data_IF_719556669484
#
_entry.id   IF_719556669484
#
_cell.length_a   1.000
_cell.length_b   1.000
_cell.length_c   1.000
_cell.angle_alpha   90.00
_cell.angle_beta   90.00
_cell.angle_gamma   90.00
#
_symmetry.space_group_name_H-M   'P 1'
#
loop_
_entity.id
_entity.type
_entity.pdbx_description
1 polymer ?
#
# COMPACT_ATOMS: atom_id res chain seq x y z
N UNK A 1 8.75 -24.96 2.39
CA UNK A 1 9.72 -23.84 3.67
C UNK A 1 8.72 -22.58 3.09
N UNK A 2 8.14 -21.62 3.77
CA UNK A 2 7.37 -19.88 3.91
C UNK A 2 8.40 -19.46 3.98
N UNK A 3 9.03 -18.82 2.58
CA UNK A 3 10.23 -17.94 2.89
C UNK A 3 9.99 -16.51 3.51
N UNK A 4 10.25 -16.13 4.50
CA UNK A 4 9.80 -14.64 5.00
C UNK A 4 11.19 -14.04 4.82
N UNK A 5 10.33 -12.90 4.51
CA UNK A 5 11.34 -11.90 3.86
C UNK A 5 10.53 -10.33 2.88
N UNK A 6 11.08 -9.69 2.80
CA UNK A 6 10.92 -8.66 1.42
C UNK A 6 11.29 -8.68 0.26
N UNK A 7 10.55 -8.08 -0.46
CA UNK A 7 11.26 -7.26 -2.07
C UNK A 7 10.47 -6.09 -2.13
N UNK A 8 11.65 -5.02 -2.42
CA UNK A 8 11.31 -3.87 -2.61
C UNK A 8 11.37 -3.12 -3.65
N UNK A 9 11.02 -2.11 -4.03
CA UNK A 9 10.88 -1.33 -5.75
C UNK A 9 10.70 -0.25 -5.44
N UNK A 10 11.91 0.67 -6.00
CA UNK A 10 12.09 2.10 -5.92
C UNK A 10 11.57 2.32 -7.52
N UNK A 11 11.32 3.15 -7.55
CA UNK A 11 11.01 4.29 -8.77
C UNK A 11 10.76 5.85 -8.81
N UNK A 12 10.77 6.91 -9.85
CA UNK A 12 10.75 7.98 -9.79
C UNK A 12 9.64 8.25 -10.99
N UNK A 13 8.73 8.74 -10.33
CA UNK A 13 7.81 9.51 -11.49
C UNK A 13 7.86 11.19 -11.25
N UNK A 14 8.10 12.04 -12.40
CA UNK A 14 8.50 13.41 -12.36
C UNK A 14 9.36 13.67 -11.68
N UNK A 15 9.68 14.16 -10.25
CA UNK A 15 10.52 14.66 -9.53
C UNK A 15 9.87 14.18 -8.10
N UNK A 16 9.30 12.47 -7.85
CA UNK A 16 8.81 12.60 -6.92
C UNK A 16 8.62 10.91 -6.89
N UNK A 17 9.85 10.64 -5.62
CA UNK A 17 9.78 9.21 -6.14
C UNK A 17 9.35 8.33 -4.94
N UNK A 18 9.20 6.86 -5.31
CA UNK A 18 7.95 6.20 -4.86
C UNK A 18 9.04 4.91 -4.24
N UNK A 19 8.81 4.25 -3.07
CA UNK A 19 9.34 3.21 -2.97
C UNK A 19 7.43 1.95 -2.15
N UNK A 20 7.89 0.91 -2.91
CA UNK A 20 6.54 -0.06 -2.64
C UNK A 20 7.73 -1.19 -1.81
N UNK A 21 6.88 -1.57 -0.75
CA UNK A 21 7.96 -2.53 0.03
C UNK A 21 6.41 -3.85 0.26
N UNK A 22 6.73 -5.28 -0.27
CA UNK A 22 5.85 -5.65 0.23
C UNK A 22 6.83 -6.77 0.95
N UNK A 23 6.04 -7.38 1.79
CA UNK A 23 7.14 -8.48 3.04
C UNK A 23 5.81 -9.53 3.33
N UNK A 24 6.70 -10.89 3.57
CA UNK A 24 5.69 -11.57 4.67
C UNK A 24 6.66 -11.68 5.84
N UNK A 25 6.23 -11.29 6.87
CA UNK A 25 7.15 -11.36 7.88
C UNK A 25 6.66 -12.26 8.74
N UNK A 26 7.75 -12.53 10.30
CA UNK A 26 7.23 -13.84 10.89
C UNK A 26 6.27 -14.34 11.23
N UNK A 27 5.61 -15.42 11.08
CA UNK A 27 4.50 -16.02 11.16
C UNK A 27 4.72 -16.88 12.58
N UNK A 28 3.30 -16.97 13.43
CA UNK A 28 3.08 -17.50 14.73
C UNK A 28 2.20 -17.22 15.51
N UNK A 29 1.76 -17.45 16.73
CA UNK A 29 0.33 -17.62 17.41
C UNK A 29 0.98 -17.40 19.12
N UNK A 30 3.07 -17.60 19.39
CA UNK A 30 2.85 -17.76 20.67
C UNK A 30 3.32 -15.89 21.24
N UNK A 31 3.46 -15.86 22.56
CA UNK A 31 3.60 -14.84 23.27
C UNK A 31 5.62 -14.16 22.60
N UNK A 32 5.40 -12.98 21.93
CA UNK A 32 6.41 -12.68 21.78
C UNK A 32 7.08 -12.99 19.96
N UNK A 33 6.07 -13.51 19.75
CA UNK A 33 6.13 -13.66 18.31
C UNK A 33 5.90 -12.43 17.53
N UNK A 34 5.41 -11.02 18.11
CA UNK A 34 4.95 -10.11 17.31
C UNK A 34 6.64 -9.34 17.71
N UNK A 35 7.42 -9.25 18.71
CA UNK A 35 8.50 -8.61 18.76
C UNK A 35 9.21 -9.26 17.75
N UNK A 36 9.33 -10.38 17.24
CA UNK A 36 9.89 -11.06 15.70
C UNK A 36 9.55 -10.15 14.71
N UNK A 37 8.20 -9.76 14.66
CA UNK A 37 8.07 -9.43 13.72
C UNK A 37 8.20 -8.03 13.33
N UNK A 38 8.38 -7.24 15.22
CA UNK A 38 9.06 -5.80 14.97
C UNK A 38 9.96 -5.84 14.59
N UNK A 39 11.25 -6.85 14.33
CA UNK A 39 12.57 -7.03 14.58
C UNK A 39 12.53 -7.49 12.99
N UNK A 40 12.40 -8.18 12.17
CA UNK A 40 11.98 -8.39 10.71
C UNK A 40 11.60 -6.51 9.94
N UNK A 41 10.68 -5.89 10.55
CA UNK A 41 9.91 -4.80 10.30
C UNK A 41 11.70 -3.73 10.37
N UNK A 42 12.35 -3.39 11.39
CA UNK A 42 13.54 -3.12 11.67
C UNK A 42 14.82 -3.60 10.78
N UNK A 43 14.80 -4.67 10.48
CA UNK A 43 15.69 -5.19 9.59
C UNK A 43 15.86 -4.81 8.01
N UNK A 44 14.54 -5.02 7.71
CA UNK A 44 14.39 -4.83 6.20
C UNK A 44 14.66 -3.17 5.98
N UNK A 45 13.96 -2.02 6.95
CA UNK A 45 14.31 -0.59 7.21
C UNK A 45 15.95 -0.70 6.76
N UNK A 46 16.66 -1.65 7.77
CA UNK A 46 18.09 -1.21 7.86
C UNK A 46 18.80 -1.93 6.51
N UNK A 47 18.48 -2.94 6.01
CA UNK A 47 19.15 -3.85 5.07
C UNK A 47 19.02 -3.41 3.57
N UNK A 48 17.49 -2.68 3.55
CA UNK A 48 17.25 -2.42 1.86
C UNK A 48 17.93 -1.10 1.54
N UNK A 49 18.57 -1.67 0.19
CA UNK A 49 18.81 -0.58 -0.29
C UNK A 49 19.06 -0.59 -1.86
N UNK A 50 19.02 0.65 -2.56
CA UNK A 50 18.39 0.76 -3.60
C UNK A 50 19.44 1.30 -4.73
N UNK A 51 20.23 0.96 -5.81
CA UNK A 51 21.33 1.24 -6.74
C UNK A 51 21.00 2.47 -7.02
N UNK A 52 22.06 3.31 -7.01
CA UNK A 52 22.61 4.71 -7.32
C UNK A 52 22.18 5.08 -9.30
N UNK A 53 21.13 5.44 -9.45
CA UNK A 53 20.67 5.41 -11.11
C UNK A 53 21.41 6.92 -11.42
N UNK A 54 22.34 6.96 -12.53
CA UNK A 54 23.15 8.12 -12.53
C UNK A 54 22.37 8.39 -14.10
N UNK A 55 21.84 9.76 -13.97
CA UNK A 55 21.07 10.08 -15.40
C UNK A 55 20.25 11.85 -15.62
N UNK A 56 19.70 11.57 -14.33
CA UNK A 56 18.90 12.82 -14.51
C UNK A 56 18.93 13.83 -12.85
N UNK A 57 18.71 15.17 -12.89
CA UNK A 57 19.15 16.04 -11.31
C UNK A 57 18.48 15.16 -10.35
N UNK A 58 19.42 15.50 -9.23
CA UNK A 58 19.26 14.79 -7.63
C UNK A 58 19.88 13.36 -7.41
N UNK A 59 19.70 12.98 -6.33
CA UNK A 59 20.50 11.66 -5.29
C UNK A 59 18.71 11.28 -5.44
N UNK A 60 19.30 9.82 -6.24
CA UNK A 60 18.33 8.73 -6.19
C UNK A 60 18.38 8.35 -4.41
N UNK A 61 16.81 8.05 -3.98
CA UNK A 61 16.78 7.64 -2.81
C UNK A 61 18.11 6.30 -2.67
N UNK A 62 18.42 6.25 -1.20
CA UNK A 62 19.39 5.17 -1.58
C UNK A 62 18.72 3.80 -0.40
N UNK A 63 17.57 4.31 0.15
CA UNK A 63 17.22 3.85 1.62
C UNK A 63 15.70 3.42 1.49
N UNK A 64 14.36 3.06 2.10
CA UNK A 64 13.12 2.71 1.95
C UNK A 64 13.04 4.25 2.59
N UNK A 65 13.14 4.86 3.82
CA UNK A 65 12.57 5.79 4.54
C UNK A 65 13.34 6.96 3.27
N UNK A 66 14.11 7.37 2.70
CA UNK A 66 14.41 8.22 2.05
C UNK A 66 13.55 9.01 0.36
N UNK A 67 12.27 8.14 0.93
CA UNK A 67 11.62 8.04 -0.61
C UNK A 67 10.72 8.89 -0.37
N UNK A 68 10.29 10.01 -1.39
CA UNK A 68 8.87 10.81 -0.75
C UNK A 68 7.77 10.63 -0.31
N UNK A 69 7.17 8.52 -1.12
CA UNK A 69 5.79 8.33 -1.00
C UNK A 69 6.40 6.70 -0.99
N UNK A 70 5.92 6.48 0.10
CA UNK A 70 6.54 4.91 0.49
C UNK A 70 5.34 4.01 0.39
N UNK A 71 4.87 3.24 0.00
CA UNK A 71 3.76 1.98 0.16
C UNK A 71 4.45 0.93 1.08
N UNK A 72 3.60 0.14 2.20
CA UNK A 72 4.17 -1.24 2.54
C UNK A 72 3.46 -1.93 2.85
N UNK A 73 2.82 -3.18 2.08
CA UNK A 73 1.96 -4.21 1.99
C UNK A 73 2.69 -5.65 2.29
N UNK A 74 1.64 -5.90 2.35
CA UNK A 74 1.71 -7.54 2.71
C UNK A 74 1.52 -9.15 3.64
N UNK A 75 1.50 -10.07 3.84
CA UNK A 75 1.30 -10.58 4.66
C UNK A 75 2.17 -10.10 6.14
N UNK A 76 2.04 -8.96 6.99
CA UNK A 76 2.63 -8.34 7.79
C UNK A 76 2.63 -10.00 9.50
N UNK A 77 0.82 -10.50 9.50
CA UNK A 77 1.38 -11.97 10.32
C UNK A 77 1.04 -11.02 11.51
N UNK A 78 0.90 -10.42 11.81
CA UNK A 78 0.43 -10.00 13.70
C UNK A 78 -0.58 -10.32 13.80
N UNK A 79 -1.14 -10.69 14.83
CA UNK A 79 -2.26 -11.34 15.31
C UNK A 79 -3.27 -10.54 16.40
N UNK A 80 -4.40 -11.38 16.50
CA UNK A 80 -5.17 -10.54 17.87
C UNK A 80 -5.11 -11.18 19.23
N UNK A 81 -4.73 -10.13 19.68
CA UNK A 81 -3.75 -10.50 21.68
C UNK A 81 -5.20 -10.64 22.14
N UNK A 82 -6.22 -11.85 21.92
CA UNK A 82 -7.05 -12.14 22.74
C UNK A 82 -7.06 -14.00 22.44
N UNK A 83 -8.32 -14.49 23.21
CA UNK A 83 -8.33 -15.99 23.22
C UNK A 83 -9.27 -16.53 22.03
N UNK A 84 -9.12 -17.44 21.52
CA UNK A 84 -10.00 -17.94 19.96
C UNK A 84 -11.65 -17.92 20.36
N UNK A 85 -11.97 -18.07 21.07
CA UNK A 85 -13.13 -18.00 21.37
C UNK A 85 -14.04 -16.49 21.99
N UNK A 86 -12.79 -15.63 22.98
CA UNK A 86 -13.22 -14.25 22.22
C UNK A 86 -13.02 -13.57 21.20
N UNK A 87 -12.38 -14.05 20.35
CA UNK A 87 -12.12 -13.20 18.85
C UNK A 87 -13.12 -14.10 18.16
N UNK A 88 -13.84 -15.17 18.02
CA UNK A 88 -14.53 -15.64 17.53
C UNK A 88 -16.24 -15.23 17.80
N UNK A 89 -16.33 -14.83 18.85
CA UNK A 89 -17.67 -13.90 19.39
C UNK A 89 -17.56 -12.90 18.89
N UNK A 90 -16.53 -12.00 18.86
CA UNK A 90 -16.41 -10.82 18.01
C UNK A 90 -16.73 -11.06 16.94
N UNK A 91 -16.12 -11.90 16.73
CA UNK A 91 -16.59 -11.59 14.87
C UNK A 91 -17.56 -12.42 14.16
N UNK A 92 -18.83 -13.44 15.16
CA UNK A 92 -20.21 -13.65 15.06
C UNK A 92 -20.67 -12.39 15.27
N UNK A 93 -20.38 -11.44 16.16
CA UNK A 93 -21.03 -10.02 16.88
C UNK A 93 -20.68 -8.93 15.55
N UNK A 94 -19.96 -9.37 14.55
CA UNK A 94 -18.84 -8.38 13.58
C UNK A 94 -18.48 -6.67 14.41
N UNK A 95 -17.72 -6.93 15.64
CA UNK A 95 -17.69 -5.76 16.22
C UNK A 95 -16.11 -5.52 16.11
N UNK A 96 -15.68 -5.40 14.61
CA UNK A 96 -14.61 -5.04 14.14
C UNK A 96 -13.37 -4.51 15.15
N UNK A 97 -13.85 -3.35 15.38
CA UNK A 97 -13.66 -1.88 16.46
C UNK A 97 -13.05 -2.67 17.65
N UNK A 98 -13.56 -3.14 18.53
CA UNK A 98 -13.52 -4.41 19.79
C UNK A 98 -11.83 -5.40 19.36
N UNK A 99 -12.32 -5.80 18.83
CA UNK A 99 -11.05 -7.16 17.70
C UNK A 99 -9.98 -6.23 17.32
N UNK A 100 -9.85 -4.92 17.02
CA UNK A 100 -9.13 -3.84 16.39
C UNK A 100 -7.96 -3.56 17.49
N UNK A 101 -8.58 -3.49 18.74
CA UNK A 101 -8.22 -2.75 20.24
C UNK A 101 -7.37 -3.51 20.26
N UNK A 102 -7.34 -4.53 20.30
CA UNK A 102 -6.34 -6.06 20.64
C UNK A 102 -5.59 -6.27 19.36
N UNK A 103 -5.77 -5.66 18.47
CA UNK A 103 -4.75 -6.14 17.10
C UNK A 103 -2.81 -5.73 17.50
N UNK A 104 -2.62 -6.98 17.29
CA UNK A 104 -1.17 -6.58 17.56
C UNK A 104 -0.48 -5.48 16.84
N UNK A 105 -0.30 -5.29 15.31
CA UNK A 105 0.22 -4.33 14.89
C UNK A 105 0.03 -2.94 15.42
N UNK A 106 -1.42 -2.47 15.75
CA UNK A 106 -1.89 -1.40 16.09
C UNK A 106 -1.19 -1.01 17.26
N UNK A 107 -1.48 -2.15 18.19
CA UNK A 107 -0.57 -2.25 19.81
C UNK A 107 0.54 -1.63 19.91
N UNK A 108 1.37 -2.10 18.81
CA UNK A 108 2.95 -2.13 18.66
C UNK A 108 3.46 -0.71 17.78
N UNK A 109 2.29 -0.29 17.11
CA UNK A 109 2.44 0.76 16.27
C UNK A 109 1.85 2.27 17.68
N UNK A 110 0.98 1.90 18.28
CA UNK A 110 0.64 2.86 19.39
C UNK A 110 1.88 3.04 20.65
N UNK A 111 2.55 1.51 20.61
CA UNK A 111 3.60 1.83 21.79
C UNK A 111 4.86 2.25 20.75
N UNK A 112 4.95 2.93 19.64
CA UNK A 112 5.80 3.07 19.11
C UNK A 112 7.28 2.58 18.90
N UNK A 113 6.67 1.08 18.48
CA UNK A 113 7.96 0.10 18.74
C UNK A 113 8.05 -0.43 17.33
N UNK A 114 7.18 -0.19 16.59
CA UNK A 114 7.36 -0.42 14.91
C UNK A 114 6.40 0.96 13.94
N UNK A 115 6.47 0.66 12.55
CA UNK A 115 5.94 1.63 12.08
C UNK A 115 5.90 2.91 12.66
N UNK A 116 6.24 3.53 13.25
CA UNK A 116 6.72 4.69 14.06
C UNK A 116 6.18 6.03 12.83
N UNK A 117 5.36 6.97 13.18
CA UNK A 117 5.11 7.68 11.69
C UNK A 117 4.07 7.28 10.42
N UNK A 118 3.92 6.00 10.56
CA UNK A 118 3.33 5.69 9.48
C UNK A 118 1.72 5.39 9.32
N UNK A 119 1.20 5.46 8.59
CA UNK A 119 -0.25 5.73 8.43
C UNK A 119 -1.18 4.28 8.35
N UNK A 120 -2.57 4.27 8.50
CA UNK A 120 -2.96 3.03 7.88
C UNK A 120 -4.32 3.27 7.91
N UNK A 121 -5.27 2.76 7.23
CA UNK A 121 -6.75 3.07 6.78
C UNK A 121 -7.42 2.72 8.03
N UNK A 122 -8.80 2.74 8.10
CA UNK A 122 -9.63 2.25 9.27
C UNK A 122 -10.30 1.41 8.01
N UNK A 123 -9.77 -0.15 9.08
CA UNK A 123 -10.39 -1.30 8.59
C UNK A 123 -11.71 -1.29 8.56
N UNK A 124 -12.54 -1.81 8.03
CA UNK A 124 -14.06 -1.83 7.96
C UNK A 124 -15.04 -3.42 7.53
N UNK A 125 -13.87 -4.07 7.29
CA UNK A 125 -13.40 -5.50 6.71
C UNK A 125 -13.17 -6.55 7.61
N UNK A 126 -13.63 -7.82 7.42
CA UNK A 126 -13.58 -8.60 8.44
C UNK A 126 -12.30 -9.40 8.64
N UNK A 127 -11.66 -10.38 9.85
CA UNK A 127 -10.43 -10.73 9.24
C UNK A 127 -10.07 -11.44 8.28
N UNK A 128 -8.75 -11.30 7.45
CA UNK A 128 -8.26 -12.03 6.39
C UNK A 128 -7.75 -13.19 6.24
N UNK A 129 -7.44 -13.51 7.66
CA UNK A 129 -6.82 -14.96 7.67
C UNK A 129 -7.86 -15.62 9.30
N UNK A 130 -7.54 -17.00 9.35
CA UNK A 130 -7.63 -18.10 8.29
C UNK A 130 -8.29 -18.94 7.95
N UNK A 131 -9.07 -18.48 6.44
CA UNK A 131 -10.42 -19.26 6.23
C UNK A 131 -10.20 -20.96 5.59
N UNK A 132 -10.87 -21.94 5.95
CA UNK A 132 -10.67 -22.89 5.43
C UNK A 132 -10.79 -23.22 4.14
N UNK A 133 -10.53 -24.01 3.18
CA UNK A 133 -10.39 -24.04 1.80
C UNK A 133 -11.69 -24.15 0.79
N UNK A 134 -11.43 -22.99 0.18
CA UNK A 134 -12.69 -22.84 -0.48
C UNK A 134 -14.63 -22.94 0.22
N UNK A 135 -13.88 -21.67 0.92
CA UNK A 135 -15.15 -21.51 2.18
C UNK A 135 -14.95 -20.46 3.04
N UNK A 136 -16.31 -19.23 3.14
CA UNK A 136 -16.19 -18.33 3.93
C UNK A 136 -15.97 -18.53 5.74
N UNK A 137 -16.16 -19.81 6.07
CA UNK A 137 -16.08 -20.53 7.64
C UNK A 137 -14.55 -19.90 7.98
N UNK A 138 -14.25 -19.68 8.94
CA UNK A 138 -13.04 -19.67 9.75
C UNK A 138 -12.21 -21.01 10.05
N UNK A 139 -11.11 -21.10 9.65
CA UNK A 139 -10.40 -22.14 10.04
C UNK A 139 -10.61 -22.63 11.50
N UNK A 140 -11.15 -24.46 11.78
CA UNK A 140 -11.68 -24.40 12.90
C UNK A 140 -12.89 -24.32 13.91
N UNK A 141 -13.81 -24.11 12.91
CA UNK A 141 -14.92 -23.75 13.01
C UNK A 141 -16.10 -25.38 12.85
N UNK A 142 -15.04 -25.99 12.25
CA UNK A 142 -15.88 -27.30 12.35
C UNK A 142 -14.72 -28.69 12.62
N UNK A 143 -15.88 -29.42 13.90
CA UNK A 143 -14.39 -29.86 14.90
C UNK A 143 -14.18 -31.31 14.26
N UNK A 144 -13.83 -31.61 13.09
CA UNK A 144 -13.20 -32.73 12.02
C UNK A 144 -11.81 -32.63 11.95
N UNK A 145 -11.07 -32.63 13.00
CA UNK A 145 -9.81 -32.98 13.52
C UNK A 145 -8.55 -32.88 12.31
N UNK A 146 -8.39 -32.04 11.10
CA UNK A 146 -7.24 -32.22 10.56
C UNK A 146 -6.32 -30.93 9.95
N UNK A 147 -7.22 -29.42 10.19
CA UNK A 147 -6.45 -28.29 10.51
C UNK A 147 -6.51 -28.11 11.83
N UNK A 148 -5.16 -27.34 11.82
CA UNK A 148 -4.60 -26.56 13.59
C UNK A 148 -5.71 -25.42 13.60
N UNK A 149 -6.63 -25.75 14.43
CA UNK A 149 -7.27 -24.26 14.57
C UNK A 149 -6.01 -22.90 15.15
N UNK A 150 -6.84 -22.28 14.13
CA UNK A 150 -5.86 -20.44 14.15
C UNK A 150 -7.13 -19.42 14.62
N UNK A 151 -6.44 -18.44 15.26
CA UNK A 151 -7.47 -17.45 15.58
C UNK A 151 -7.41 -16.45 14.41
N UNK A 152 -8.43 -16.32 14.27
CA UNK A 152 -9.05 -14.91 13.60
C UNK A 152 -8.24 -14.01 13.40
N UNK A 153 -7.55 -13.50 12.18
CA UNK A 153 -6.72 -11.72 12.27
C UNK A 153 -6.64 -11.22 10.93
N UNK A 154 -5.91 -10.28 11.30
CA UNK A 154 -5.55 -9.13 10.16
C UNK A 154 -4.52 -9.42 9.90
N UNK A 155 -3.84 -10.30 8.91
CA UNK A 155 -2.38 -10.60 8.48
C UNK A 155 -1.73 -9.73 7.74
N UNK A 156 -2.82 -9.17 6.59
CA UNK A 156 -2.44 -8.62 5.33
C UNK A 156 -3.03 -7.13 5.33
N UNK A 157 -2.14 -6.63 5.61
CA UNK A 157 -1.61 -5.22 5.60
C UNK A 157 -1.34 -3.90 4.43
N UNK A 158 -1.77 -3.19 4.67
CA UNK A 158 -1.32 -1.93 3.59
C UNK A 158 -1.17 -0.47 4.46
N UNK A 159 -0.24 -0.37 4.66
CA UNK A 159 0.47 1.31 5.44
C UNK A 159 1.38 1.70 4.06
N UNK A 160 1.05 3.27 5.03
CA UNK A 160 1.71 4.16 3.88
C UNK A 160 2.64 5.34 4.95
N UNK A 161 4.03 5.70 4.37
CA UNK A 161 4.60 6.91 4.71
C UNK A 161 4.70 7.91 3.77
N UNK A 162 5.25 9.13 4.13
CA UNK A 162 5.46 10.55 3.30
C UNK A 162 4.28 11.25 3.26
N UNK A 163 4.34 12.63 2.59
CA UNK A 163 3.41 13.35 2.58
C UNK A 163 2.35 13.03 1.24
N UNK A 164 1.98 13.73 0.92
CA UNK A 164 1.11 13.42 -0.91
C UNK A 164 0.67 12.44 -1.18
N UNK A 165 0.09 11.42 -0.06
CA UNK A 165 -0.69 9.99 0.09
C UNK A 165 -1.78 10.19 0.33
N UNK A 166 -3.02 10.09 0.05
CA UNK A 166 -4.41 9.93 -0.06
C UNK A 166 -5.07 9.08 -0.08
N UNK A 167 -4.74 7.68 0.99
CA UNK A 167 -5.41 6.61 0.99
C UNK A 167 -7.27 6.79 0.79
N UNK A 168 -7.71 6.40 -0.84
CA UNK A 168 -9.39 6.49 -1.27
C UNK A 168 -9.86 5.29 -0.94
N UNK A 169 -9.47 4.06 -0.66
CA UNK A 169 -10.37 3.00 -0.34
C UNK A 169 -9.53 2.18 0.17
N UNK A 170 -10.30 1.18 1.11
CA UNK A 170 -9.07 -0.34 1.91
C UNK A 170 -10.05 -0.94 1.91
N UNK A 171 -9.75 -2.62 1.69
CA UNK A 171 -11.01 -3.28 1.21
C UNK A 171 -10.62 -4.57 1.07
N UNK A 172 -11.03 -5.73 1.30
CA UNK A 172 -11.07 -7.27 1.60
C UNK A 172 -11.47 -7.66 0.21
N UNK A 173 -11.04 -8.31 -0.65
CA UNK A 173 -12.35 -8.87 -1.47
C UNK A 173 -12.08 -11.01 -1.13
N UNK A 174 -13.04 -11.35 -1.81
CA UNK A 174 -13.62 -12.69 -1.73
C UNK A 174 -13.71 -13.69 -2.30
N UNK A 175 -12.16 -13.33 -2.84
CA UNK A 175 -11.79 -14.39 -3.47
C UNK A 175 -11.46 -15.93 -2.64
N UNK A 176 -11.83 -16.56 -2.73
CA UNK A 176 -11.41 -18.23 -1.92
C UNK A 176 -10.29 -18.82 -2.07
N UNK A 177 -9.45 -18.97 -3.23
CA UNK A 177 -8.28 -19.82 -3.90
C UNK A 177 -7.25 -20.20 -2.77
N UNK A 178 -6.95 -18.87 -1.24
CA UNK A 178 -6.43 -19.19 -0.41
C UNK A 178 -7.06 -19.16 0.84
N UNK A 179 -6.22 -19.06 2.01
CA UNK A 179 -6.75 -19.63 3.61
C UNK A 179 -6.36 -17.80 3.59
N UNK A 180 -6.02 -17.08 2.89
CA UNK A 180 -6.26 -15.58 2.79
C UNK A 180 -7.62 -14.81 1.56
N UNK A 181 -7.80 -13.82 2.83
CA UNK A 181 -8.52 -13.43 1.65
C UNK A 181 -7.48 -11.87 1.14
N UNK A 182 -7.29 -11.98 -0.23
CA UNK A 182 -7.04 -10.88 -0.86
C UNK A 182 -7.29 -9.22 -0.52
N UNK A 183 -6.33 -8.58 -0.17
CA UNK A 183 -6.45 -6.76 0.25
C UNK A 183 -5.88 -6.01 -1.03
N UNK A 184 -6.66 -4.67 -0.68
CA UNK A 184 -6.93 -3.95 -2.00
C UNK A 184 -6.81 -2.58 -1.53
N UNK A 185 -6.11 -1.13 -1.55
CA UNK A 185 -5.95 -0.14 -1.28
C UNK A 185 -6.10 0.78 -2.64
N UNK A 186 -6.83 1.69 -2.51
CA UNK A 186 -6.50 3.22 -3.95
C UNK A 186 -5.89 4.18 -3.03
N UNK A 187 -4.99 4.77 -4.03
CA UNK A 187 -4.09 5.75 -3.48
C UNK A 187 -4.40 7.05 -4.86
N UNK A 188 -4.90 8.27 -3.89
CA UNK A 188 -4.52 9.72 -5.11
C UNK A 188 -2.86 9.71 -4.41
N UNK A 189 -1.96 10.23 -5.33
CA UNK A 189 -0.64 10.46 -5.20
C UNK A 189 -0.43 11.87 -5.89
N UNK A 190 0.11 12.89 -4.74
CA UNK A 190 0.34 14.17 -5.55
C UNK A 190 2.19 14.16 -6.15
N UNK A 191 2.06 14.41 -7.33
CA UNK A 191 3.50 14.57 -7.66
C UNK A 191 3.96 15.78 -8.66
N UNK A 192 5.53 16.07 -8.05
CA UNK A 192 6.13 17.22 -8.47
C UNK A 192 6.32 16.93 -10.28
N UNK A 193 5.54 18.19 -10.86
CA UNK A 193 6.02 18.01 -12.66
C UNK A 193 7.27 19.38 -12.77
N UNK A 194 8.29 18.32 -13.13
CA UNK A 194 9.05 19.14 -14.21
C UNK A 194 8.31 20.58 -15.20
N UNK A 195 8.49 21.68 -14.67
CA UNK A 195 8.03 22.91 -15.33
C UNK A 195 9.28 23.23 -16.35
N UNK A 196 8.91 22.57 -17.18
CA UNK A 196 10.04 23.13 -18.59
C UNK A 196 10.00 24.29 -18.86
N UNK A 197 9.34 25.30 -19.21
CA UNK A 197 9.14 26.44 -19.58
C UNK A 197 10.27 26.94 -18.60
N UNK A 198 10.17 26.94 -17.71
CA UNK A 198 11.67 27.70 -16.82
C UNK A 198 13.36 27.12 -16.96
N UNK A 199 13.49 26.09 -17.94
CA UNK A 199 15.00 25.70 -17.88
C UNK A 199 15.22 26.21 -19.66
N UNK A 200 14.26 27.05 -20.76
CA UNK A 200 14.49 27.36 -21.43
C UNK A 200 14.98 28.90 -21.43
N UNK A 201 14.99 29.38 -20.48
CA UNK A 201 15.39 31.09 -19.58
C UNK A 201 16.91 31.41 -19.55
N UNK A 202 17.40 30.04 -19.66
CA UNK A 202 18.72 30.11 -19.12
C UNK A 202 20.01 29.42 -19.41
N UNK A 203 19.69 29.76 -21.44
CA UNK A 203 20.70 29.05 -22.04
C UNK A 203 20.53 30.16 -23.09
N UNK A 204 21.69 31.15 -23.25
CA UNK A 204 21.93 31.73 -24.74
C UNK A 204 21.33 33.18 -24.99
N UNK A 205 22.02 34.14 -25.21
CA UNK A 205 22.22 35.51 -24.86
C UNK A 205 21.65 36.55 -25.86
N UNK A 206 21.55 37.62 -25.59
CA UNK A 206 20.68 38.68 -26.91
C UNK A 206 21.36 38.75 -27.78
N UNK A 207 20.32 38.40 -28.80
CA UNK A 207 19.86 39.07 -29.50
C UNK A 207 18.15 39.72 -30.46
N UNK A 208 18.66 41.37 -30.23
CA UNK A 208 17.32 41.39 -30.58
C UNK A 208 17.34 41.26 -32.12
N UNK A 209 15.70 40.76 -32.93
CA UNK A 209 15.16 41.33 -34.15
C UNK A 209 14.14 41.29 -34.33
N UNK A 210 13.30 42.03 -35.47
CA UNK A 210 12.37 42.57 -35.48
C UNK A 210 10.92 41.90 -36.20
N UNK A 211 9.92 42.67 -35.82
CA UNK A 211 8.81 41.98 -36.20
C UNK A 211 8.21 41.99 -37.87
N UNK A 212 7.83 40.65 -38.63
CA UNK A 212 6.74 40.80 -39.48
C UNK A 212 7.34 40.21 -40.63
N UNK A 213 6.49 38.68 -40.64
CA UNK A 213 6.44 37.91 -41.43
C UNK A 213 4.68 37.04 -41.04
N UNK A 214 3.67 37.69 -41.08
CA UNK A 214 2.69 37.38 -42.53
C UNK A 214 1.91 36.03 -42.27
N UNK A 215 0.80 35.96 -41.58
CA UNK A 215 -0.14 35.28 -41.74
C UNK A 215 -0.65 35.46 -42.84
N UNK A 216 -1.34 34.01 -43.54
CA UNK A 216 -2.99 34.20 -43.51
C UNK A 216 -3.56 33.19 -43.59
N UNK A 217 -4.78 33.46 -42.77
CA UNK A 217 -6.25 32.54 -43.15
C UNK A 217 -6.69 31.58 -42.06
N UNK A 218 -7.52 32.30 -40.84
CA UNK A 218 -8.78 31.74 -40.19
C UNK A 218 -9.60 31.00 -40.97
N UNK A 219 -9.83 29.73 -40.56
CA UNK A 219 -11.38 29.48 -40.81
C UNK A 219 -11.98 28.97 -39.88
N UNK A 220 -12.65 29.49 -38.88
CA UNK A 220 -13.47 28.96 -38.02
C UNK A 220 -14.91 28.04 -38.90
N UNK A 221 -15.24 27.44 -37.65
CA UNK A 221 -16.73 26.54 -37.87
C UNK A 221 -17.00 26.37 -36.82
N UNK A 222 -18.59 26.99 -36.32
CA UNK A 222 -18.84 26.97 -34.43
C UNK A 222 -19.83 25.51 -34.60
N UNK A 223 -20.23 24.91 -33.68
CA UNK A 223 -21.28 24.83 -32.97
C UNK A 223 -21.93 22.84 -32.93
N UNK A 224 -22.04 22.69 -31.88
CA UNK A 224 -22.96 21.48 -31.46
C UNK A 224 -23.43 20.04 -32.24
N UNK A 225 -22.98 19.16 -31.27
CA UNK A 225 -24.00 18.14 -30.85
C UNK A 225 -24.12 17.48 -29.75
N UNK A 226 -24.78 17.68 -28.88
CA UNK A 226 -25.24 16.83 -27.52
C UNK A 226 -25.74 15.51 -27.97
N UNK A 227 -26.03 14.53 -26.83
CA UNK A 227 -26.25 13.35 -27.00
C UNK A 227 -25.42 11.81 -27.83
N UNK A 228 -25.25 10.98 -27.33
CA UNK A 228 -24.20 10.06 -27.74
C UNK A 228 -23.91 9.10 -27.06
N UNK A 229 -24.44 7.95 -26.18
CA UNK A 229 -24.34 6.52 -25.27
C UNK A 229 -23.40 5.85 -26.17
N UNK A 230 -22.45 5.05 -25.86
CA UNK A 230 -22.16 3.79 -25.83
C UNK A 230 -20.93 3.55 -25.45
N UNK A 231 -21.61 2.23 -24.58
CA UNK A 231 -21.19 0.94 -24.02
C UNK A 231 -19.67 0.74 -24.70
N UNK A 232 -18.41 0.27 -23.75
CA UNK A 232 -17.49 -0.75 -24.38
C UNK A 232 -16.94 -1.56 -22.92
N UNK A 233 -17.64 -2.76 -23.27
CA UNK A 233 -17.02 -4.33 -22.45
C UNK A 233 -15.81 -4.28 -22.56
N UNK A 234 -15.12 -4.99 -21.74
CA UNK A 234 -13.90 -5.48 -21.52
C UNK A 234 -13.83 -7.00 -21.85
N UNK A 235 -12.97 -7.45 -23.06
CA UNK A 235 -12.68 -8.77 -22.85
C UNK A 235 -11.84 -8.97 -21.64
#
# INVERSE_FOLDING_TARGET
FVFQGSISISMTLHQTSFCFVCSHLTSGQKEGDEMRRNSDVLEILRKTRFPMVYGQYERSPETILEHDRIIWLGDLNYRIALSYRSVKALVEMRNWKALLEKDQLRIEQRGGRVFAGWNEGRIYFPPTYKYSTNSDKYAGEDMNQKEKRRTPAWCDRILWYGRGLGQLSYVRGESRFSDHRPVYSVFSAEVESINHSRIQKMSCSSSQLDIGELLPYSYGYTDINPYGYTDLNFY
#
